data_IF_920051258584
#
_entry.id   IF_920051258584
#
_cell.length_a   1.000
_cell.length_b   1.000
_cell.length_c   1.000
_cell.angle_alpha   90.00
_cell.angle_beta   90.00
_cell.angle_gamma   90.00
#
_symmetry.space_group_name_H-M   'P 1'
#
loop_
_entity.id
_entity.type
_entity.pdbx_description
1 polymer ?
#
# COMPACT_ATOMS: atom_id res chain seq x y z
N UNK A 1 7.75 1.65 -21.11
CA UNK A 1 7.19 1.14 -22.33
C UNK A 1 6.11 2.21 -22.25
N UNK A 2 5.27 1.38 -23.21
CA UNK A 2 3.79 1.73 -24.30
C UNK A 2 2.79 2.65 -23.40
N UNK A 3 2.55 2.04 -22.09
CA UNK A 3 1.81 2.77 -21.08
C UNK A 3 2.15 4.35 -20.56
N UNK A 4 3.45 4.73 -20.21
CA UNK A 4 4.28 5.57 -19.97
C UNK A 4 3.74 6.29 -20.91
N UNK A 5 4.58 5.67 -22.32
CA UNK A 5 4.70 6.80 -23.67
C UNK A 5 2.95 7.07 -24.05
N UNK A 6 1.80 6.75 -23.62
CA UNK A 6 0.62 6.76 -23.94
C UNK A 6 0.31 8.00 -22.75
N UNK A 7 0.35 7.79 -21.40
CA UNK A 7 0.25 8.46 -20.61
C UNK A 7 1.14 9.97 -20.60
N UNK A 8 2.04 9.88 -21.39
CA UNK A 8 3.10 11.13 -21.44
C UNK A 8 2.76 11.70 -22.85
N UNK A 9 2.69 11.33 -23.66
CA UNK A 9 1.28 12.11 -25.14
C UNK A 9 0.52 12.77 -24.24
N UNK A 10 -0.20 12.41 -23.55
CA UNK A 10 -1.60 12.83 -23.35
C UNK A 10 -1.60 13.90 -22.43
N UNK A 11 -0.28 13.77 -21.25
CA UNK A 11 -0.45 14.36 -19.86
C UNK A 11 0.90 15.33 -19.43
N UNK A 12 1.68 15.24 -20.64
CA UNK A 12 3.08 16.31 -20.82
C UNK A 12 2.52 17.49 -20.30
N UNK A 13 1.43 18.47 -21.02
CA UNK A 13 1.12 19.60 -20.61
C UNK A 13 0.39 19.59 -18.91
N UNK A 14 0.70 18.75 -18.58
CA UNK A 14 -0.16 19.22 -16.73
C UNK A 14 0.42 19.18 -15.98
N UNK A 15 0.62 20.43 -15.44
CA UNK A 15 1.73 20.85 -13.95
C UNK A 15 1.88 20.34 -13.10
N UNK A 16 1.28 18.97 -12.61
CA UNK A 16 1.99 17.80 -12.32
C UNK A 16 2.31 16.58 -12.63
N UNK A 17 2.35 16.58 -13.54
CA UNK A 17 2.82 15.50 -14.94
C UNK A 17 3.78 14.56 -14.09
N UNK A 18 5.11 15.53 -13.45
CA UNK A 18 6.06 14.25 -13.03
C UNK A 18 4.92 13.32 -11.60
N UNK A 19 4.44 13.95 -10.65
CA UNK A 19 4.00 13.44 -9.49
C UNK A 19 3.20 12.53 -9.85
N UNK A 20 1.97 12.65 -11.13
CA UNK A 20 0.94 11.57 -11.50
C UNK A 20 1.59 10.68 -12.30
N UNK A 21 3.00 10.66 -13.06
CA UNK A 21 3.45 9.24 -13.84
C UNK A 21 4.29 8.71 -12.49
N UNK A 22 4.80 9.51 -11.51
CA UNK A 22 5.41 8.42 -10.27
C UNK A 22 4.21 8.07 -9.51
N UNK A 23 3.27 8.35 -9.21
CA UNK A 23 2.35 7.83 -8.42
C UNK A 23 1.61 6.54 -9.12
N UNK A 24 1.24 7.01 -10.58
CA UNK A 24 0.63 5.76 -11.33
C UNK A 24 1.42 4.69 -11.45
N UNK A 25 2.54 4.61 -11.76
CA UNK A 25 3.66 3.96 -12.59
C UNK A 25 4.66 3.81 -12.06
N UNK A 26 5.03 4.27 -11.27
CA UNK A 26 6.04 4.67 -10.08
C UNK A 26 7.54 5.21 -11.18
N UNK A 27 7.43 5.50 -12.08
CA UNK A 27 8.23 6.40 -12.90
C UNK A 27 8.86 7.55 -12.52
N UNK A 28 9.58 7.63 -11.83
CA UNK A 28 10.63 8.56 -11.41
C UNK A 28 11.04 9.50 -12.61
N UNK A 29 11.05 9.03 -13.54
CA UNK A 29 12.28 9.82 -14.62
C UNK A 29 12.39 11.47 -14.82
N UNK A 30 10.63 12.03 -14.82
CA UNK A 30 10.56 13.18 -14.80
C UNK A 30 10.54 14.17 -13.26
N UNK A 31 10.65 13.48 -12.28
CA UNK A 31 11.17 14.31 -11.11
C UNK A 31 12.54 15.12 -11.77
N UNK A 32 11.99 16.40 -11.22
CA UNK A 32 13.53 17.51 -10.72
C UNK A 32 13.68 17.27 -9.49
N UNK A 33 15.26 17.86 -9.04
CA UNK A 33 16.07 17.89 -7.69
C UNK A 33 14.69 18.44 -6.62
N UNK A 34 14.34 19.80 -7.32
CA UNK A 34 13.45 20.44 -6.36
C UNK A 34 12.12 19.38 -5.55
N UNK A 35 11.84 18.66 -6.63
CA UNK A 35 10.65 17.93 -5.88
C UNK A 35 10.94 16.57 -4.94
N UNK A 36 12.45 16.05 -5.24
CA UNK A 36 13.11 15.45 -4.00
C UNK A 36 13.26 16.20 -2.93
N UNK A 37 13.59 17.45 -2.86
CA UNK A 37 14.02 18.06 -1.76
C UNK A 37 12.82 18.40 -0.78
N UNK A 38 11.52 19.17 -1.36
CA UNK A 38 10.49 19.29 -0.80
C UNK A 38 9.79 17.61 -0.32
N UNK A 39 9.80 16.70 -0.76
CA UNK A 39 9.55 15.74 -0.82
C UNK A 39 10.70 14.87 0.78
N UNK A 40 11.61 15.13 0.80
CA UNK A 40 12.66 14.90 1.80
C UNK A 40 12.70 15.42 3.27
N UNK A 41 12.02 17.15 2.81
CA UNK A 41 12.17 18.00 3.78
C UNK A 41 10.50 17.32 4.77
N UNK A 42 9.54 17.36 4.19
CA UNK A 42 8.22 17.04 4.44
C UNK A 42 8.15 15.53 5.34
N UNK A 43 9.00 14.89 5.08
CA UNK A 43 9.19 13.35 5.28
C UNK A 43 7.97 12.50 4.32
N UNK A 44 7.85 13.08 3.10
CA UNK A 44 6.59 12.63 2.38
C UNK A 44 7.05 11.59 1.16
N UNK A 45 8.49 11.57 1.26
CA UNK A 45 9.25 11.23 -0.41
C UNK A 45 8.44 9.16 0.01
N UNK A 46 8.04 8.80 0.60
CA UNK A 46 7.37 7.34 0.78
C UNK A 46 6.15 7.44 0.03
N UNK A 47 5.55 8.27 -0.05
CA UNK A 47 4.24 8.69 -0.73
C UNK A 47 4.05 8.31 -2.28
N UNK A 48 5.28 9.21 -2.92
CA UNK A 48 5.85 9.05 -4.35
C UNK A 48 6.29 7.80 -4.64
N UNK A 49 6.28 7.20 -3.99
CA UNK A 49 7.19 5.52 -4.61
C UNK A 49 5.92 5.09 -4.60
N UNK A 50 5.77 4.19 -5.82
CA UNK A 50 4.62 2.96 -5.19
C UNK A 50 5.03 2.23 -4.12
N UNK A 51 4.00 2.26 -3.07
CA UNK A 51 4.12 1.77 -1.79
C UNK A 51 3.05 1.13 -1.42
N UNK A 52 3.44 -0.11 -0.91
CA UNK A 52 2.57 -1.00 0.12
C UNK A 52 1.24 -0.13 0.58
N UNK A 53 1.10 0.80 0.87
CA UNK A 53 0.33 1.42 1.56
C UNK A 53 -0.90 1.48 0.14
N UNK A 54 -0.40 1.93 -0.80
CA UNK A 54 -0.79 1.79 -2.06
C UNK A 54 -1.72 0.85 -2.34
N UNK A 55 -1.32 -0.21 -2.61
CA UNK A 55 -1.16 -1.99 -2.93
C UNK A 55 -2.77 -2.69 -1.86
N UNK A 56 -2.39 -1.58 -0.42
CA UNK A 56 -2.71 -2.17 1.13
C UNK A 56 -4.56 -1.62 0.68
N UNK A 57 -4.24 -0.34 0.38
CA UNK A 57 -5.52 0.52 -0.11
C UNK A 57 -6.52 -0.16 -1.27
N UNK A 58 -5.99 -0.43 -2.24
CA UNK A 58 -6.27 -1.08 -3.62
C UNK A 58 -7.36 -2.70 -2.74
N UNK A 59 -6.56 -3.19 -2.38
CA UNK A 59 -6.99 -4.82 -1.46
C UNK A 59 -8.29 -4.19 -0.31
N UNK A 60 -8.19 -3.20 -0.03
CA UNK A 60 -9.05 -3.24 1.36
C UNK A 60 -10.15 -2.34 0.15
N UNK A 61 -10.51 -1.24 -0.46
CA UNK A 61 -11.25 -1.10 -0.97
C UNK A 61 -11.55 -2.21 -1.98
N UNK A 62 -11.21 -2.95 -2.74
CA UNK A 62 -11.66 -4.12 -3.81
C UNK A 62 -12.45 -5.21 -2.56
N UNK A 63 -12.08 -5.71 -1.34
CA UNK A 63 -12.46 -6.33 -0.34
C UNK A 63 -13.42 -5.66 0.37
N UNK A 64 -13.87 -4.26 0.48
CA UNK A 64 -14.99 -3.16 1.21
C UNK A 64 -16.26 -3.52 0.13
N UNK A 65 -15.72 -3.10 -1.21
CA UNK A 65 -16.48 -3.40 -2.62
C UNK A 65 -17.58 -4.48 -2.53
N UNK A 66 -17.03 -5.64 -2.82
CA UNK A 66 -16.95 -6.96 -2.42
C UNK A 66 -17.98 -7.40 -1.43
N UNK A 67 -17.64 -7.33 -0.90
CA UNK A 67 -18.57 -7.23 0.83
C UNK A 67 -20.10 -6.48 0.37
N UNK A 68 -19.80 -5.16 0.22
CA UNK A 68 -20.86 -4.21 -0.24
C UNK A 68 -21.79 -4.64 -0.58
N UNK A 69 -21.39 -5.19 -2.05
CA UNK A 69 -22.13 -5.88 -3.12
C UNK A 69 -22.90 -7.29 -2.44
N UNK A 70 -22.06 -8.45 -2.05
CA UNK A 70 -22.59 -9.54 -1.80
C UNK A 70 -23.94 -9.27 0.05
N UNK A 71 -23.44 -8.61 0.18
CA UNK A 71 -24.49 -8.10 1.03
C UNK A 71 -26.05 -6.91 0.71
N UNK A 72 -25.88 -6.66 -0.27
CA UNK A 72 -26.98 -6.26 -0.97
C UNK A 72 -27.67 -7.25 -1.68
N UNK A 73 -27.29 -8.56 -2.46
CA UNK A 73 -28.24 -9.75 -2.73
C UNK A 73 -29.28 -10.04 -1.80
N UNK A 74 -30.51 -10.19 -2.03
CA UNK A 74 -31.57 -10.86 -1.28
C UNK A 74 -31.31 -11.99 -0.83
N UNK A 75 -30.63 -13.06 -1.90
CA UNK A 75 -30.85 -14.61 -1.37
C UNK A 75 -29.41 -14.75 -1.03
N UNK A 76 -29.37 -14.99 0.46
CA UNK A 76 -27.94 -15.20 1.32
C UNK A 76 -27.93 -16.89 1.82
N UNK A 77 -27.96 -17.30 0.45
CA UNK A 77 -27.88 -18.92 0.03
C UNK A 77 -25.83 -19.42 -0.02
N UNK A 78 -25.21 -18.24 0.42
CA UNK A 78 -23.14 -18.21 0.54
C UNK A 78 -23.16 -18.51 2.00
N UNK A 79 -22.29 -19.82 2.10
CA UNK A 79 -22.13 -20.29 3.45
C UNK A 79 -21.10 -19.14 4.01
N UNK A 80 -20.48 -18.70 4.90
CA UNK A 80 -19.58 -17.44 5.41
C UNK A 80 -18.25 -18.41 5.20
N UNK A 81 -17.99 -19.03 4.68
CA UNK A 81 -16.37 -19.89 4.33
C UNK A 81 -16.33 -19.29 2.90
N UNK A 82 -17.14 -19.54 1.92
CA UNK A 82 -17.29 -19.28 0.88
C UNK A 82 -17.54 -17.61 0.67
N UNK A 83 -18.10 -16.95 0.90
CA UNK A 83 -18.17 -15.10 1.37
C UNK A 83 -16.39 -14.93 1.62
N UNK A 84 -15.94 -15.43 2.68
CA UNK A 84 -14.36 -15.42 2.97
C UNK A 84 -13.40 -15.56 1.86
N UNK A 85 -13.76 -16.94 1.34
CA UNK A 85 -13.53 -17.46 0.06
C UNK A 85 -13.29 -16.14 -1.30
N UNK A 86 -14.13 -15.63 -1.19
CA UNK A 86 -14.49 -15.13 -2.61
C UNK A 86 -14.37 -13.69 -2.37
N UNK A 87 -14.23 -12.76 -1.30
CA UNK A 87 -13.64 -11.60 -0.64
C UNK A 87 -11.87 -11.84 -1.04
N UNK A 88 -11.56 -12.82 -0.48
CA UNK A 88 -10.22 -12.94 -0.66
C UNK A 88 -9.67 -13.21 -2.22
N UNK A 89 -10.26 -13.99 -3.20
CA UNK A 89 -9.93 -14.24 -4.79
C UNK A 89 -10.25 -12.81 -5.42
N UNK A 90 -10.97 -11.68 -5.09
CA UNK A 90 -11.13 -10.84 -5.32
C UNK A 90 -10.44 -9.83 -5.07
N UNK A 91 -9.71 -9.65 -3.82
CA UNK A 91 -8.76 -9.07 -3.45
C UNK A 91 -7.37 -9.28 -4.39
N UNK A 92 -7.29 -10.31 -4.09
CA UNK A 92 -5.93 -11.41 -4.81
C UNK A 92 -5.92 -10.84 -6.31
N UNK A 93 -7.05 -10.89 -6.58
CA UNK A 93 -7.13 -10.93 -8.33
C UNK A 93 -6.77 -8.90 -8.82
N UNK A 94 -7.81 -8.38 -7.72
CA UNK A 94 -7.30 -6.68 -7.96
C UNK A 94 -6.13 -6.36 -7.17
N UNK A 95 -5.44 -7.06 -6.16
CA UNK A 95 -3.88 -6.55 -5.80
C UNK A 95 -2.91 -7.22 -6.85
N UNK A 96 -3.44 -8.18 -7.38
CA UNK A 96 -2.35 -8.91 -8.78
C UNK A 96 -2.44 -8.08 -10.11
N UNK A 97 -3.45 -7.17 -10.49
CA UNK A 97 -3.98 -6.39 -11.53
C UNK A 97 -2.94 -5.03 -11.01
N UNK A 98 -3.35 -4.51 -9.83
CA UNK A 98 -2.44 -3.29 -9.98
C UNK A 98 -0.79 -3.48 -9.46
N UNK A 99 -0.38 -4.92 -9.25
CA UNK A 99 0.88 -4.72 -9.11
C UNK A 99 1.24 -5.06 -10.69
N UNK A 100 0.49 -5.89 -11.57
CA UNK A 100 1.19 -6.11 -12.64
C UNK A 100 0.94 -4.47 -13.75
N UNK A 101 0.18 -3.42 -13.14
CA UNK A 101 0.17 -1.95 -13.98
C UNK A 101 1.27 -1.07 -13.26
N UNK A 102 1.24 -1.50 -12.06
CA UNK A 102 2.92 -0.76 -11.26
C UNK A 102 4.06 -1.28 -11.70
N UNK A 103 4.14 -2.13 -12.85
CA UNK A 103 5.64 -2.72 -13.52
C UNK A 103 6.20 -3.62 -12.12
N UNK A 104 5.76 -4.14 -11.05
CA UNK A 104 6.10 -4.97 -10.67
C UNK A 104 7.43 -4.64 -9.96
N UNK A 105 7.75 -3.30 -9.16
CA UNK A 105 8.95 -2.85 -8.46
C UNK A 105 8.64 -3.95 -7.09
N UNK A 106 10.20 -3.89 -6.79
CA UNK A 106 10.51 -4.59 -5.63
C UNK A 106 9.46 -3.97 -4.34
N UNK A 107 9.25 -2.78 -3.68
CA UNK A 107 8.44 -2.87 -2.75
C UNK A 107 6.80 -2.85 -2.99
N UNK A 108 6.30 -3.52 -4.08
CA UNK A 108 5.26 -4.07 -4.78
C UNK A 108 5.14 -5.18 -4.91
N UNK A 109 5.84 -5.83 -4.93
CA UNK A 109 6.32 -7.38 -4.60
C UNK A 109 6.12 -8.00 -3.27
N UNK A 110 6.54 -7.34 -2.79
CA UNK A 110 6.78 -7.33 -1.03
C UNK A 110 5.60 -7.42 -0.64
N UNK A 111 4.94 -6.33 -1.04
CA UNK A 111 3.51 -5.60 -0.62
C UNK A 111 2.25 -6.75 -1.13
N UNK A 112 2.70 -7.00 -2.08
CA UNK A 112 1.74 -8.23 -2.82
C UNK A 112 1.53 -9.67 -2.24
N UNK A 113 2.73 -9.80 -1.55
CA UNK A 113 3.02 -11.36 -0.69
C UNK A 113 2.44 -10.83 0.55
N UNK A 114 2.41 -10.02 1.12
CA UNK A 114 2.06 -9.98 2.80
C UNK A 114 0.42 -9.90 2.21
N UNK A 115 -0.13 -9.20 1.57
CA UNK A 115 -1.73 -9.16 1.43
C UNK A 115 -2.31 -10.20 1.14
N UNK A 116 -1.51 -10.91 0.35
CA UNK A 116 -1.97 -12.35 -0.17
C UNK A 116 -1.35 -13.42 1.14
N UNK A 117 -0.81 -13.41 1.89
CA UNK A 117 -0.73 -14.31 3.26
C UNK A 117 -1.64 -13.61 4.49
N UNK A 118 -1.86 -12.17 4.32
CA UNK A 118 -3.03 -11.40 5.19
C UNK A 118 -4.31 -12.04 4.84
N UNK A 119 -4.67 -11.86 3.61
CA UNK A 119 -5.69 -12.82 2.99
C UNK A 119 -6.27 -13.97 3.71
N UNK A 120 -5.01 -15.05 3.17
CA UNK A 120 -5.51 -16.80 3.23
C UNK A 120 -5.57 -16.57 4.57
N UNK A 121 -4.71 -16.04 5.46
CA UNK A 121 -4.67 -16.00 7.32
C UNK A 121 -6.20 -15.89 8.08
N UNK A 122 -6.64 -14.73 6.80
CA UNK A 122 -8.12 -14.09 7.40
C UNK A 122 -9.30 -15.56 6.53
N UNK A 123 -9.12 -16.33 5.57
CA UNK A 123 -10.23 -17.15 5.20
C UNK A 123 -9.75 -18.30 6.12
N UNK A 124 -8.72 -18.69 6.25
CA UNK A 124 -8.28 -19.74 7.46
C UNK A 124 -9.00 -19.91 8.73
N UNK A 125 -9.48 -18.64 9.05
CA UNK A 125 -10.00 -17.77 10.12
C UNK A 125 -9.96 -18.84 11.44
N UNK A 126 -8.88 -19.79 12.01
CA UNK A 126 -9.12 -20.22 13.35
C UNK A 126 -7.85 -20.68 13.79
N UNK A 127 -6.55 -20.37 13.52
CA UNK A 127 -5.48 -21.32 13.92
C UNK A 127 -3.96 -20.23 13.71
N UNK A 128 -4.00 -19.41 12.65
CA UNK A 128 -2.74 -18.81 12.42
C UNK A 128 -2.83 -17.38 12.86
N UNK A 129 -1.88 -17.19 14.15
CA UNK A 129 -1.78 -16.00 14.61
C UNK A 129 -1.20 -15.15 13.38
N UNK A 130 -1.60 -13.75 13.44
CA UNK A 130 -1.00 -12.38 12.88
C UNK A 130 0.55 -12.57 12.81
N UNK A 131 0.96 -12.98 13.61
CA UNK A 131 2.66 -13.09 13.71
C UNK A 131 3.02 -14.23 12.63
N UNK A 132 2.45 -15.10 12.94
CA UNK A 132 2.77 -16.60 12.13
C UNK A 132 2.50 -15.83 10.53
N UNK A 133 0.78 -15.02 9.76
CA UNK A 133 1.24 -14.51 9.03
C UNK A 133 2.43 -13.71 8.58
N UNK A 134 2.57 -12.98 9.21
CA UNK A 134 3.81 -11.99 8.67
C UNK A 134 5.32 -12.66 8.70
N UNK A 135 5.92 -13.56 9.79
CA UNK A 135 6.57 -14.50 9.44
C UNK A 135 7.13 -15.05 8.00
N UNK A 136 5.63 -15.69 7.66
CA UNK A 136 5.48 -16.23 6.62
C UNK A 136 5.60 -15.73 5.23
N UNK A 137 4.98 -14.47 4.89
CA UNK A 137 5.48 -13.32 4.25
C UNK A 137 6.96 -13.25 4.11
N UNK A 138 7.21 -13.33 5.45
CA UNK A 138 8.70 -12.44 5.62
C UNK A 138 10.07 -13.79 5.03
N UNK A 139 9.29 -15.21 5.26
CA UNK A 139 10.55 -16.62 4.70
C UNK A 139 10.08 -16.77 3.04
N UNK A 140 8.47 -15.90 2.72
CA UNK A 140 8.28 -16.01 1.08
C UNK A 140 9.08 -15.35 0.42
N UNK A 141 9.35 -13.17 1.06
CA UNK A 141 10.09 -12.89 0.12
C UNK A 141 11.85 -13.10 0.35
N UNK A 142 12.19 -13.84 1.41
CA UNK A 142 13.12 -14.20 1.37
C UNK A 142 14.23 -15.52 0.79
N UNK A 143 12.93 -16.18 0.22
CA UNK A 143 12.93 -16.98 -1.10
C UNK A 143 12.68 -16.76 -2.00
N UNK A 144 12.18 -15.79 -2.41
CA UNK A 144 11.60 -15.33 -3.39
C UNK A 144 12.98 -14.36 -4.12
N UNK A 145 13.57 -13.73 -2.86
CA UNK A 145 14.85 -13.08 -3.25
C UNK A 145 15.61 -12.74 -1.92
N UNK A 146 16.96 -13.89 -1.83
CA UNK A 146 17.88 -13.72 -0.30
C UNK A 146 18.60 -12.53 -0.34
N UNK A 147 18.31 -11.48 -1.45
CA UNK A 147 19.40 -10.51 -1.12
C UNK A 147 18.38 -9.27 -0.73
N UNK A 148 16.87 -9.13 -0.48
CA UNK A 148 15.94 -8.27 0.09
C UNK A 148 16.63 -7.97 1.21
N UNK A 149 17.43 -8.12 2.49
CA UNK A 149 18.14 -7.60 3.21
C UNK A 149 18.85 -6.75 3.13
N UNK A 150 19.73 -7.06 2.08
CA UNK A 150 20.35 -5.60 1.83
C UNK A 150 20.03 -4.48 1.32
N UNK A 151 18.48 -4.30 0.80
CA UNK A 151 17.86 -3.35 0.52
C UNK A 151 16.98 -2.84 1.80
N UNK A 152 17.37 -1.37 2.28
CA UNK A 152 16.83 -0.56 2.75
C UNK A 152 15.18 -1.26 2.73
N UNK A 153 14.36 -0.38 2.34
CA UNK A 153 13.24 -0.62 1.87
C UNK A 153 12.17 -2.06 2.47
N UNK A 154 13.64 -3.43 2.37
CA UNK A 154 12.95 -4.43 3.22
C UNK A 154 12.50 -4.43 4.58
N UNK A 155 13.56 -3.65 5.31
CA UNK A 155 13.53 -3.24 6.70
C UNK A 155 12.33 -2.46 6.99
N UNK A 156 12.64 -1.24 6.11
CA UNK A 156 11.08 -0.21 6.53
C UNK A 156 10.09 -0.75 6.17
N UNK A 157 9.38 -1.72 5.39
CA UNK A 157 8.34 -2.15 4.93
C UNK A 157 7.85 -3.77 6.00
N UNK A 158 8.70 -4.05 6.35
CA UNK A 158 8.57 -5.43 7.16
C UNK A 158 8.36 -4.34 8.50
N UNK A 159 9.27 -3.42 9.00
CA UNK A 159 9.58 -2.85 10.25
C UNK A 159 7.71 -1.81 10.51
N UNK A 160 7.36 -1.39 9.13
CA UNK A 160 6.23 -0.76 9.71
C UNK A 160 5.04 -1.77 9.80
N UNK A 161 4.77 -2.33 9.12
CA UNK A 161 4.09 -3.65 9.36
C UNK A 161 3.77 -4.43 10.70
N UNK A 162 4.93 -4.71 11.14
CA UNK A 162 5.22 -5.37 12.46
C UNK A 162 4.98 -3.94 13.51
N UNK A 163 5.56 -3.04 13.60
CA UNK A 163 4.59 -1.76 14.67
C UNK A 163 2.99 -1.94 14.54
N UNK A 164 2.60 -1.93 13.14
CA UNK A 164 1.18 -1.85 13.59
C UNK A 164 0.88 -3.40 13.65
N UNK A 165 1.03 -4.41 13.74
CA UNK A 165 0.52 -5.58 14.27
C UNK A 165 0.61 -5.42 15.85
N UNK A 166 2.02 -5.12 16.07
CA UNK A 166 2.18 -4.43 18.06
C UNK A 166 1.43 -3.86 18.44
N UNK A 167 0.90 -2.85 17.54
CA UNK A 167 0.16 -1.83 17.95
C UNK A 167 -1.12 -2.18 18.03
N UNK A 168 -1.76 -2.43 16.68
CA UNK A 168 -3.26 -3.33 16.99
C UNK A 168 -3.35 -4.71 17.44
N UNK A 169 -2.70 -5.78 17.48
CA UNK A 169 -2.70 -7.18 17.70
C UNK A 169 -2.93 -6.75 19.36
N UNK A 170 -2.20 -6.47 20.23
CA UNK A 170 -1.77 -6.02 21.63
C UNK A 170 -3.25 -5.45 22.49
N UNK A 171 -4.03 -4.59 21.12
CA UNK A 171 -5.08 -3.63 22.23
C UNK A 171 -6.41 -4.49 21.99
N UNK A 172 -6.90 -4.36 23.07
CA UNK A 172 -8.56 -4.94 23.41
C UNK A 172 -9.46 -3.59 23.26
N UNK A 173 -10.51 -3.82 22.55
CA UNK A 173 -11.44 -2.68 22.32
C UNK A 173 -11.16 -2.24 20.74
N UNK A 174 -12.18 -1.49 20.61
CA UNK A 174 -13.10 -0.83 19.13
C UNK A 174 -12.14 0.86 19.57
N UNK A 175 -11.09 0.95 18.89
CA UNK A 175 -10.73 2.41 18.32
C UNK A 175 -11.87 3.00 17.25
N UNK A 176 -11.59 4.56 17.79
CA UNK A 176 -12.75 5.24 16.80
C UNK A 176 -11.35 5.24 15.76
N UNK A 177 -11.51 5.53 14.45
CA UNK A 177 -10.79 5.43 13.56
C UNK A 177 -10.00 6.68 12.94
N UNK A 178 -10.40 8.28 13.85
CA UNK A 178 -9.11 9.25 13.89
C UNK A 178 -8.11 8.15 15.08
N UNK A 179 -8.43 8.07 15.89
CA UNK A 179 -7.77 7.84 17.04
C UNK A 179 -6.65 6.67 16.21
N UNK A 180 -6.98 5.44 15.17
CA UNK A 180 -6.73 4.55 14.97
C UNK A 180 -5.57 5.19 13.97
N UNK A 181 -5.84 6.11 13.00
CA UNK A 181 -4.68 6.97 12.34
C UNK A 181 -3.55 7.37 12.74
N UNK A 182 -4.12 8.49 14.15
CA UNK A 182 -3.12 9.02 14.74
C UNK A 182 -2.18 7.98 16.00
N UNK A 183 -2.91 7.09 16.22
CA UNK A 183 -1.94 5.87 16.97
C UNK A 183 -0.59 5.03 15.76
N UNK A 184 -1.64 5.07 14.57
CA UNK A 184 -0.38 4.19 13.74
C UNK A 184 0.69 5.14 13.09
N UNK A 185 0.13 6.46 13.11
CA UNK A 185 1.34 7.75 12.23
C UNK A 185 2.33 8.11 13.35
N UNK A 186 1.85 8.02 14.89
CA UNK A 186 2.60 7.96 16.22
C UNK A 186 3.69 6.81 16.28
N UNK A 187 3.28 5.60 15.96
CA UNK A 187 3.79 4.26 16.40
C UNK A 187 4.50 3.80 15.35
N UNK A 188 4.33 4.11 13.98
CA UNK A 188 4.67 3.87 12.79
C UNK A 188 5.80 4.81 12.66
N UNK A 189 5.99 6.12 13.15
CA UNK A 189 7.02 7.10 13.55
C UNK A 189 8.16 6.85 14.24
N UNK A 190 7.62 6.45 15.51
CA UNK A 190 8.59 5.72 16.64
C UNK A 190 9.35 5.15 16.48
N UNK A 191 8.88 3.67 15.74
CA UNK A 191 8.91 2.29 15.57
C UNK A 191 9.94 1.89 14.33
N UNK A 192 9.62 3.09 13.66
CA UNK A 192 11.16 3.34 12.39
C UNK A 192 11.90 3.56 12.54
N UNK A 193 12.03 5.04 13.68
CA UNK A 193 12.99 5.67 13.71
C UNK A 193 14.45 4.92 14.19
N UNK A 194 14.69 3.84 14.78
CA UNK A 194 16.10 3.00 14.87
C UNK A 194 16.65 3.00 13.61
N UNK A 195 15.27 2.03 12.92
CA UNK A 195 15.74 1.52 11.70
C UNK A 195 16.13 2.80 11.13
N UNK A 196 15.68 4.13 10.61
CA UNK A 196 16.25 5.26 9.84
C UNK A 196 17.51 5.85 10.62
N UNK A 197 17.37 5.71 11.86
CA UNK A 197 19.20 6.43 12.25
C UNK A 197 20.18 5.52 12.01
N UNK A 198 19.59 3.73 11.67
CA UNK A 198 20.78 3.07 11.36
C UNK A 198 21.28 3.38 9.93
N UNK A 199 19.79 3.62 9.12
CA UNK A 199 20.45 3.71 7.45
C UNK A 199 20.61 5.41 7.55
N UNK A 200 21.29 6.11 8.27
CA UNK A 200 21.47 7.67 7.97
C UNK A 200 20.70 8.44 7.76
N UNK A 201 19.26 7.64 7.32
CA UNK A 201 17.94 8.89 6.95
C UNK A 201 17.67 9.86 7.76
N UNK A 202 17.77 10.72 7.83
CA UNK A 202 16.57 11.67 8.61
C UNK A 202 15.12 11.49 8.65
N UNK A 203 14.38 11.35 9.39
CA UNK A 203 13.28 11.70 9.72
C UNK A 203 12.35 12.71 10.17
N UNK A 204 12.49 13.83 9.00
CA UNK A 204 12.15 15.07 10.07
C UNK A 204 10.64 14.92 10.49
N UNK A 205 10.47 15.64 11.73
CA UNK A 205 9.30 15.50 13.02
C UNK A 205 7.79 16.56 12.00
N UNK A 206 8.59 16.99 11.17
CA UNK A 206 7.40 17.72 10.09
C UNK A 206 6.77 16.78 9.43
N UNK A 207 7.41 15.74 9.17
CA UNK A 207 6.45 14.64 8.88
C UNK A 207 5.71 13.68 9.65
N UNK A 208 5.19 13.95 11.08
CA UNK A 208 4.29 13.51 11.21
C UNK A 208 3.53 14.18 11.08
N UNK A 209 3.51 15.51 10.90
CA UNK A 209 2.12 16.40 10.81
C UNK A 209 1.91 16.54 9.36
N UNK A 210 3.08 16.77 7.91
CA UNK A 210 2.42 16.76 7.10
C UNK A 210 2.26 15.16 7.10
N UNK A 211 2.16 13.81 7.50
CA UNK A 211 1.77 12.33 6.82
C UNK A 211 0.31 12.53 7.41
N UNK A 212 0.12 12.75 8.03
CA UNK A 212 -1.15 12.93 9.13
C UNK A 212 -2.59 13.64 7.91
N UNK A 213 -1.97 14.43 6.88
CA UNK A 213 -2.90 14.67 6.05
C UNK A 213 -2.72 14.24 4.64
N UNK A 214 -1.24 14.41 4.77
CA UNK A 214 -0.83 13.65 2.72
C UNK A 214 -1.49 12.21 2.51
N UNK A 215 -1.20 11.34 3.95
CA UNK A 215 -1.55 9.93 3.38
C UNK A 215 -3.25 9.85 3.18
N UNK A 216 -4.18 10.17 3.85
CA UNK A 216 -5.72 10.02 3.95
C UNK A 216 -5.73 10.63 2.65
N UNK A 217 -5.12 12.07 1.98
CA UNK A 217 -5.17 12.81 1.06
C UNK A 217 -4.94 11.86 -0.36
N UNK A 218 -3.72 11.76 -0.37
CA UNK A 218 -3.50 10.68 -1.66
C UNK A 218 -3.83 9.33 -1.25
N UNK A 219 -4.21 8.53 -0.07
CA UNK A 219 -4.92 7.43 -0.31
C UNK A 219 -6.70 7.47 -0.89
N UNK A 220 -7.17 8.82 -0.46
CA UNK A 220 -8.21 8.20 -0.38
C UNK A 220 -9.22 9.15 -2.06
N UNK A 221 -8.32 9.74 -1.98
CA UNK A 221 -8.44 11.32 -3.38
C UNK A 221 -7.69 10.81 -4.68
N UNK A 222 -6.17 11.20 -4.22
CA UNK A 222 -5.48 11.01 -5.63
C UNK A 222 -5.33 9.42 -6.25
N UNK A 223 -5.23 8.48 -5.39
CA UNK A 223 -5.35 7.30 -5.80
C UNK A 223 -6.53 6.66 -6.64
N UNK A 224 -7.72 7.09 -5.83
CA UNK A 224 -9.01 6.49 -6.63
C UNK A 224 -8.80 7.03 -8.02
N UNK A 225 -8.88 8.48 -7.85
CA UNK A 225 -9.00 9.67 -8.73
C UNK A 225 -7.87 9.23 -10.46
N UNK A 226 -6.55 8.74 -10.24
CA UNK A 226 -5.81 8.49 -10.94
C UNK A 226 -6.08 6.79 -11.03
N UNK A 227 -6.69 5.71 -10.31
CA UNK A 227 -7.19 4.43 -10.76
C UNK A 227 -8.41 4.20 -11.67
N UNK A 228 -9.46 5.52 -12.01
CA UNK A 228 -10.37 5.80 -12.59
C UNK A 228 -9.68 6.49 -13.87
N UNK A 229 -8.69 7.34 -13.41
CA UNK A 229 -8.10 8.28 -15.14
C UNK A 229 -7.26 7.08 -16.10
N UNK A 230 -6.82 6.18 -15.12
CA UNK A 230 -6.28 5.62 -15.99
C UNK A 230 -7.19 4.47 -16.88
N UNK A 231 -8.25 4.13 -16.50
CA UNK A 231 -9.25 2.93 -16.95
C UNK A 231 -10.01 3.53 -18.17
N UNK A 232 -10.59 5.34 -17.64
CA UNK A 232 -10.59 6.38 -18.83
C UNK A 232 -9.70 6.26 -20.02
N UNK A 233 -8.27 6.25 -19.66
CA UNK A 233 -7.42 6.71 -20.76
C UNK A 233 -7.48 4.98 -21.59
N UNK A 234 -7.43 4.33 -20.75
CA UNK A 234 -7.31 2.54 -21.91
C UNK A 234 -8.64 2.73 -22.52
N UNK A 235 -9.88 3.31 -21.57
CA UNK A 235 -10.68 2.70 -22.90
C UNK A 235 -11.42 3.90 -23.71
N UNK A 236 -10.55 4.87 -23.79
CA UNK A 236 -11.16 6.15 -24.43
C UNK A 236 -10.06 6.40 -25.72
N UNK A 237 -10.16 5.47 -26.76
CA UNK A 237 -8.99 5.65 -27.48
C UNK A 237 -8.78 7.10 -27.90
#
# INVERSE_FOLDING_TARGET
>A
GELVDAVSGRLSDARHFPLITSLMMGYRGHMQPEHWDVLKATGTIHLVAISGLHLGLIAAGAGFLCRRLLLCLPERRVSPAALRMLVFLVVASASIGYALVAGFSVPTRRALIMVIIAGWVLVGARQTGVFTGLLTALALVLLSDSFSPLDQGFWLSFGAVMVLVLLFALRVGRTGWLTGLLLAQVAVFAGLWPILSTLGQPQPVLGLVANLFAIPWVSLVVMPLLVVGAFVLVLLP
#
